data_IF_202812588400
#
_entry.id   IF_202812588400
#
_cell.length_a   1.000
_cell.length_b   1.000
_cell.length_c   1.000
_cell.angle_alpha   90.00
_cell.angle_beta   90.00
_cell.angle_gamma   90.00
#
_symmetry.space_group_name_H-M   'P 1'
#
loop_
_entity.id
_entity.type
_entity.pdbx_description
1 polymer ?
#
# COMPACT_ATOMS: atom_id res chain seq x y z
N UNK A 1 -15.04 -11.25 -5.74
CA UNK A 1 -15.95 -10.37 -7.02
C UNK A 1 -15.23 -9.42 -7.77
N UNK A 2 -14.29 -8.43 -7.50
CA UNK A 2 -13.52 -7.29 -8.09
C UNK A 2 -12.51 -7.59 -8.55
N UNK A 3 -11.86 -8.77 -8.60
CA UNK A 3 -10.56 -9.16 -8.85
C UNK A 3 -10.31 -9.04 -10.31
N UNK A 4 -9.45 -8.34 -10.98
CA UNK A 4 -9.25 -8.30 -12.38
C UNK A 4 -10.50 -7.13 -12.92
N UNK A 5 -11.31 -6.23 -12.10
CA UNK A 5 -12.26 -5.35 -12.98
C UNK A 5 -11.31 -3.81 -12.77
N UNK A 6 -10.23 -3.62 -12.72
CA UNK A 6 -9.82 -2.61 -12.68
C UNK A 6 -10.35 -1.39 -11.65
N UNK A 7 -10.78 -2.25 -10.53
CA UNK A 7 -12.12 -1.16 -9.49
C UNK A 7 -10.53 -0.40 -8.79
N UNK A 8 -9.50 -1.65 -8.21
CA UNK A 8 -8.16 -1.06 -7.54
C UNK A 8 -7.65 0.05 -7.94
N UNK A 9 -7.34 -0.23 -9.76
CA UNK A 9 -6.41 1.08 -10.04
C UNK A 9 -7.35 2.45 -9.66
N UNK A 10 -8.60 2.25 -9.94
CA UNK A 10 -9.09 3.40 -10.28
C UNK A 10 -9.27 4.29 -8.98
N UNK A 11 -9.50 2.99 -7.54
CA UNK A 11 -9.65 3.71 -6.28
C UNK A 11 -8.01 3.93 -5.82
N UNK A 12 -7.12 3.48 -6.38
CA UNK A 12 -5.96 3.77 -5.63
C UNK A 12 -5.14 5.08 -6.71
N UNK A 13 -5.74 5.95 -7.80
CA UNK A 13 -5.63 6.88 -8.50
C UNK A 13 -6.04 7.76 -7.62
N UNK A 14 -7.96 7.83 -7.53
CA UNK A 14 -8.23 9.16 -6.98
C UNK A 14 -8.15 9.19 -5.72
N UNK A 15 -7.62 7.85 -4.59
CA UNK A 15 -6.39 8.13 -3.39
C UNK A 15 -5.70 9.47 -3.60
N UNK A 16 -4.66 8.96 -4.37
CA UNK A 16 -3.70 9.81 -4.89
C UNK A 16 -3.50 11.54 -5.09
N UNK A 17 -4.77 11.57 -5.98
CA UNK A 17 -4.83 12.60 -6.44
C UNK A 17 -5.86 13.72 -5.39
N UNK A 18 -7.09 13.06 -4.55
CA UNK A 18 -7.03 13.30 -3.37
C UNK A 18 -5.95 14.47 -2.64
N UNK A 19 -4.87 13.33 -2.30
CA UNK A 19 -4.06 13.66 -1.43
C UNK A 19 -2.71 14.62 -2.19
N UNK A 20 -2.86 14.91 -3.40
CA UNK A 20 -2.51 16.06 -4.13
C UNK A 20 -3.41 17.15 -3.69
N UNK A 21 -4.27 17.27 -3.94
CA UNK A 21 -4.93 18.33 -4.07
C UNK A 21 -5.00 18.68 -2.19
N UNK A 22 -5.11 17.71 -1.40
CA UNK A 22 -4.60 18.34 0.08
C UNK A 22 -3.43 18.85 0.14
N UNK A 23 -2.26 19.12 -0.52
CA UNK A 23 -1.25 19.20 -0.29
C UNK A 23 -0.01 18.58 0.12
N UNK A 24 -0.13 16.76 0.00
CA UNK A 24 0.64 16.42 0.36
C UNK A 24 1.76 15.88 -1.04
N UNK A 25 3.01 16.14 -0.37
CA UNK A 25 4.25 15.95 -1.54
C UNK A 25 4.44 14.87 -2.04
N UNK A 26 4.11 13.65 -0.78
CA UNK A 26 4.40 11.84 -1.30
C UNK A 26 3.10 11.03 -0.49
N UNK A 27 3.03 9.91 -1.11
CA UNK A 27 2.17 8.61 -0.20
C UNK A 27 3.18 7.61 -0.04
N UNK A 28 2.60 7.01 1.27
CA UNK A 28 3.35 5.99 1.84
C UNK A 28 2.30 4.98 1.74
N UNK A 29 2.67 3.66 1.38
CA UNK A 29 1.66 2.81 1.50
C UNK A 29 2.08 1.47 2.35
N UNK A 30 1.51 1.58 3.32
CA UNK A 30 1.55 0.60 4.88
C UNK A 30 1.17 -0.83 4.33
N UNK A 31 2.23 -1.76 4.65
CA UNK A 31 2.06 -3.17 4.72
C UNK A 31 1.08 -4.00 3.75
N UNK A 32 2.29 -3.44 2.19
CA UNK A 32 1.37 -3.84 1.01
C UNK A 32 1.10 -5.39 0.34
N UNK A 33 1.82 -6.14 1.72
CA UNK A 33 1.63 -7.97 1.33
C UNK A 33 2.07 -8.21 0.30
N UNK A 34 1.32 -9.07 -0.51
CA UNK A 34 1.01 -9.65 -2.22
C UNK A 34 0.68 -8.77 -3.15
N UNK A 35 0.01 -7.42 -2.39
CA UNK A 35 0.33 -6.12 -3.32
C UNK A 35 0.93 -5.23 -3.75
N UNK A 36 1.93 -5.41 -3.39
CA UNK A 36 3.51 -4.74 -3.83
C UNK A 36 3.70 -4.44 -5.47
N UNK A 37 3.61 -5.59 -5.75
CA UNK A 37 3.72 -5.51 -7.78
C UNK A 37 2.54 -4.98 -8.17
N UNK A 38 1.54 -4.92 -7.59
CA UNK A 38 0.35 -3.98 -8.17
C UNK A 38 0.69 -2.67 -7.89
N UNK A 39 1.42 -2.10 -6.81
CA UNK A 39 1.65 -1.02 -6.62
C UNK A 39 2.47 0.13 -7.18
N UNK A 40 3.96 -0.84 -7.74
CA UNK A 40 4.84 -0.53 -8.75
C UNK A 40 4.12 -0.76 -10.00
N UNK A 41 3.52 -1.25 -10.57
CA UNK A 41 2.75 -1.56 -11.88
C UNK A 41 1.84 -0.16 -12.03
N UNK A 42 1.47 -0.21 -11.65
CA UNK A 42 0.40 1.18 -11.75
C UNK A 42 0.30 2.46 -11.25
N UNK A 43 1.55 2.83 -10.33
CA UNK A 43 2.04 4.10 -10.28
C UNK A 43 3.44 4.35 -9.97
N UNK A 44 4.37 3.32 -10.23
CA UNK A 44 5.56 3.54 -10.10
C UNK A 44 6.20 3.43 -8.23
N UNK A 45 5.00 2.61 -7.67
CA UNK A 45 5.36 2.77 -6.29
C UNK A 45 6.93 1.86 -6.25
N UNK A 46 7.63 2.53 -5.07
CA UNK A 46 9.37 2.09 -4.82
C UNK A 46 8.90 1.42 -3.62
N UNK A 47 9.81 0.21 -3.20
CA UNK A 47 10.05 -0.09 -1.72
C UNK A 47 10.82 0.62 -1.11
N UNK A 48 10.28 1.24 0.23
CA UNK A 48 11.20 1.80 1.40
C UNK A 48 12.60 0.68 1.62
N UNK A 49 13.51 1.24 1.49
CA UNK A 49 14.66 0.37 1.80
C UNK A 49 14.86 0.21 3.75
N UNK A 50 14.44 -1.38 3.74
CA UNK A 50 14.87 -1.09 5.21
C UNK A 50 13.25 -0.89 6.13
N UNK A 51 12.64 -1.05 5.27
CA UNK A 51 10.36 -0.74 6.05
C UNK A 51 10.18 -2.36 6.71
N UNK A 52 10.75 -3.08 5.75
CA UNK A 52 10.28 -4.74 6.70
C UNK A 52 11.31 -5.19 7.41
N UNK A 53 10.95 -5.94 8.12
CA UNK A 53 9.60 -6.46 8.93
C UNK A 53 8.95 -5.08 9.20
N UNK A 54 9.70 -4.34 9.57
CA UNK A 54 8.36 -2.73 9.84
C UNK A 54 8.65 -2.87 11.47
N UNK A 55 8.21 -1.97 12.19
CA UNK A 55 7.45 -1.96 13.46
C UNK A 55 6.85 -2.92 14.45
N UNK A 56 6.10 -4.33 13.50
CA UNK A 56 5.59 -4.80 13.96
C UNK A 56 6.37 -6.52 14.30
N UNK A 57 7.24 -6.31 13.99
CA UNK A 57 8.41 -7.51 14.15
C UNK A 57 7.86 -8.82 15.36
N UNK A 58 7.69 -7.57 16.20
CA UNK A 58 7.41 -8.44 17.62
C UNK A 58 5.78 -8.68 18.17
N UNK A 59 5.28 -8.47 17.40
CA UNK A 59 3.78 -8.79 17.67
C UNK A 59 3.50 -9.69 18.15
N UNK A 60 3.15 -9.42 19.39
CA UNK A 60 2.37 -10.29 20.47
C UNK A 60 0.97 -11.58 19.86
N UNK A 61 1.34 -12.63 19.84
CA UNK A 61 0.80 -13.88 19.32
C UNK A 61 0.06 -13.70 20.64
N UNK A 62 -1.41 -14.36 20.16
CA UNK A 62 -2.65 -14.55 21.29
C UNK A 62 -2.02 -16.34 21.52
N UNK A 63 -2.33 -16.48 22.73
CA UNK A 63 -2.58 -17.89 22.93
C UNK A 63 -3.76 -18.27 22.05
N UNK A 64 -4.10 -19.20 21.34
CA UNK A 64 -4.89 -19.86 20.39
C UNK A 64 -4.58 -19.14 19.23
N UNK A 65 -3.90 -19.92 18.80
CA UNK A 65 -3.84 -19.30 16.85
C UNK A 65 -3.07 -21.03 16.79
#
# INVERSE_FOLDING_TARGET
>A
AFRGGQVGKALLLHCLHAMADLGYAYAIIGGPKEAAPFYARVVGAIDIEGSNPGIYIDRLRGKDS
#
